data_IF_524909200368
#
_entry.id   IF_524909200368
#
_cell.length_a   1.000
_cell.length_b   1.000
_cell.length_c   1.000
_cell.angle_alpha   90.00
_cell.angle_beta   90.00
_cell.angle_gamma   90.00
#
_symmetry.space_group_name_H-M   'P 1'
#
loop_
_entity.id
_entity.type
_entity.pdbx_description
1 polymer ?
#
# COMPACT_ATOMS: atom_id res chain seq x y z
N UNK A 1 -19.27 19.28 52.43
CA UNK A 1 -17.99 19.83 52.99
C UNK A 1 -17.41 18.33 52.27
N UNK A 2 -16.23 18.41 51.50
CA UNK A 2 -14.81 17.68 51.37
C UNK A 2 -15.20 16.60 50.39
N UNK A 3 -15.20 16.75 48.85
CA UNK A 3 -14.26 16.03 47.64
C UNK A 3 -14.44 14.72 47.24
N UNK A 4 -15.36 14.35 46.17
CA UNK A 4 -14.81 13.37 45.36
C UNK A 4 -13.56 14.27 44.24
N UNK A 5 -13.08 12.81 44.05
CA UNK A 5 -12.34 12.95 42.51
C UNK A 5 -10.93 12.12 42.88
N UNK A 6 -11.12 10.52 42.68
CA UNK A 6 -9.60 9.99 41.73
C UNK A 6 -9.88 8.18 41.53
N UNK A 7 -9.33 8.13 40.79
CA UNK A 7 -9.22 7.14 39.79
C UNK A 7 -10.26 7.37 38.51
N UNK A 8 -9.77 7.36 36.75
CA UNK A 8 -9.13 6.39 36.19
C UNK A 8 -8.28 7.35 35.74
N UNK A 9 -6.94 7.48 35.53
CA UNK A 9 -6.21 7.71 34.11
C UNK A 9 -5.12 6.82 34.32
N UNK A 10 -5.32 5.44 33.09
CA UNK A 10 -4.55 4.69 32.84
C UNK A 10 -4.46 3.83 31.73
N UNK A 11 -4.73 4.65 30.68
CA UNK A 11 -5.13 3.96 29.80
C UNK A 11 -3.68 4.48 28.20
N UNK A 12 -3.06 4.94 28.85
CA UNK A 12 -2.72 5.40 27.25
C UNK A 12 -0.73 4.77 27.15
N UNK A 13 -0.33 4.02 27.78
CA UNK A 13 1.11 3.22 28.16
C UNK A 13 1.03 2.20 27.38
N UNK A 14 0.46 1.90 26.78
CA UNK A 14 0.17 -0.30 26.79
C UNK A 14 0.35 -0.30 25.43
N UNK A 15 0.56 0.70 24.30
CA UNK A 15 1.17 0.73 23.24
C UNK A 15 2.63 0.48 23.04
N UNK A 16 3.59 0.78 23.95
CA UNK A 16 4.58 0.99 23.74
C UNK A 16 5.52 -0.27 23.99
N UNK A 17 5.31 -1.08 24.50
CA UNK A 17 5.80 -1.79 25.18
C UNK A 17 5.31 -3.48 24.59
N UNK A 18 4.46 -3.10 23.82
CA UNK A 18 4.16 -4.56 23.15
C UNK A 18 4.52 -4.85 21.60
N UNK A 19 6.06 -3.76 21.31
CA UNK A 19 6.74 -4.24 20.44
C UNK A 19 8.02 -5.34 20.58
N UNK A 20 8.40 -5.58 21.76
CA UNK A 20 9.26 -6.35 22.09
C UNK A 20 9.26 -7.55 22.21
N UNK A 21 8.38 -8.03 21.82
CA UNK A 21 8.06 -9.77 22.01
C UNK A 21 7.43 -10.50 20.75
N UNK A 22 8.08 -9.77 19.49
CA UNK A 22 7.89 -10.65 18.30
C UNK A 22 9.04 -11.34 18.41
N UNK A 23 8.80 -12.46 17.82
CA UNK A 23 9.96 -13.48 17.18
C UNK A 23 10.87 -12.71 16.02
N UNK A 24 12.29 -12.94 15.95
CA UNK A 24 13.19 -12.46 15.28
C UNK A 24 12.55 -13.43 14.27
N UNK A 25 12.56 -12.82 12.84
CA UNK A 25 12.40 -13.66 11.96
C UNK A 25 12.92 -15.20 11.42
N UNK A 26 12.39 -16.16 11.46
CA UNK A 26 13.18 -17.12 11.00
C UNK A 26 13.94 -17.39 10.02
N UNK A 27 15.35 -18.03 10.47
CA UNK A 27 16.27 -18.16 9.35
C UNK A 27 15.53 -18.42 7.91
N UNK A 28 15.21 -19.60 8.06
CA UNK A 28 14.62 -20.02 6.98
C UNK A 28 13.15 -19.26 5.99
N UNK A 29 12.69 -18.21 6.51
CA UNK A 29 12.41 -17.24 5.81
C UNK A 29 12.83 -16.44 4.36
N UNK A 30 12.28 -16.84 3.30
CA UNK A 30 13.33 -16.35 2.11
C UNK A 30 13.72 -14.85 2.24
N UNK A 31 12.95 -13.95 2.96
CA UNK A 31 13.27 -12.53 3.15
C UNK A 31 14.29 -12.16 4.47
N UNK A 32 14.68 -13.48 5.12
CA UNK A 32 15.51 -13.20 6.68
C UNK A 32 16.91 -12.63 6.12
N UNK A 33 17.04 -12.99 4.75
CA UNK A 33 18.43 -12.74 4.29
C UNK A 33 18.57 -12.37 2.75
N UNK A 34 19.40 -11.18 2.24
CA UNK A 34 19.62 -10.60 0.94
C UNK A 34 19.47 -11.92 0.03
N UNK A 35 19.12 -12.30 -1.33
CA UNK A 35 19.26 -12.77 -2.33
C UNK A 35 20.52 -13.21 -2.77
N UNK A 36 20.36 -14.93 -2.98
CA UNK A 36 21.87 -15.02 -3.53
C UNK A 36 21.66 -14.56 -5.03
N UNK A 37 20.44 -14.69 -5.94
CA UNK A 37 20.32 -15.01 -7.43
C UNK A 37 21.23 -13.50 -7.90
N UNK A 38 21.24 -13.68 -9.27
CA UNK A 38 22.34 -12.54 -10.01
C UNK A 38 21.40 -11.12 -9.39
N UNK A 39 22.09 -10.38 -9.41
CA UNK A 39 21.30 -8.91 -9.20
C UNK A 39 20.32 -8.75 -7.51
N UNK A 40 20.79 -9.96 -7.01
CA UNK A 40 19.30 -10.08 -5.87
C UNK A 40 17.88 -9.88 -6.28
N UNK A 41 17.91 -10.43 -6.86
CA UNK A 41 16.14 -10.95 -7.46
C UNK A 41 15.95 -11.78 -6.48
N UNK A 42 14.39 -11.24 -6.14
CA UNK A 42 13.55 -12.32 -5.16
C UNK A 42 14.00 -14.14 -5.53
N UNK A 43 13.95 -14.89 -4.72
CA UNK A 43 13.63 -16.39 -5.48
C UNK A 43 12.40 -16.66 -5.30
N UNK A 44 11.47 -16.30 -6.60
CA UNK A 44 10.36 -16.41 -6.30
C UNK A 44 9.89 -18.13 -6.27
N UNK A 45 10.81 -18.62 -6.44
CA UNK A 45 10.63 -20.60 -6.45
C UNK A 45 10.84 -20.74 -4.67
N UNK A 46 10.78 -19.71 -4.32
CA UNK A 46 10.44 -20.47 -2.58
C UNK A 46 9.76 -19.57 -1.64
N UNK A 47 9.56 -18.48 -2.30
CA UNK A 47 8.08 -17.52 -1.72
C UNK A 47 7.21 -18.37 -1.79
N UNK A 48 6.84 -18.11 -0.87
CA UNK A 48 5.10 -18.43 0.08
C UNK A 48 4.41 -17.20 0.43
N UNK A 49 2.88 -17.75 0.09
CA UNK A 49 2.02 -16.39 0.50
C UNK A 49 2.30 -16.40 2.65
N UNK A 50 2.49 -17.06 3.08
CA UNK A 50 2.44 -17.45 4.41
C UNK A 50 3.68 -16.97 5.08
N UNK A 51 4.77 -16.08 3.74
CA UNK A 51 6.13 -15.74 4.45
C UNK A 51 6.14 -14.41 4.75
N UNK A 52 5.01 -13.83 4.26
CA UNK A 52 5.32 -12.14 4.02
C UNK A 52 4.19 -11.47 5.68
N UNK A 53 3.75 -12.16 5.94
CA UNK A 53 2.80 -11.37 7.19
C UNK A 53 4.59 -11.31 8.08
N UNK A 54 5.04 -12.62 8.65
CA UNK A 54 5.91 -12.72 9.66
C UNK A 54 7.40 -11.78 9.15
N UNK A 55 7.67 -11.70 8.15
CA UNK A 55 8.62 -11.06 7.64
C UNK A 55 8.37 -9.20 7.19
N UNK A 56 6.79 -9.12 7.24
CA UNK A 56 6.62 -7.62 7.40
C UNK A 56 6.63 -6.44 8.55
N UNK A 57 5.79 -8.00 9.58
CA UNK A 57 6.37 -7.65 11.08
C UNK A 57 7.31 -7.55 11.58
N UNK A 58 8.52 -8.21 11.00
CA UNK A 58 10.23 -8.30 11.57
C UNK A 58 10.60 -7.32 10.90
N UNK A 59 10.42 -6.70 9.60
CA UNK A 59 10.80 -5.42 8.89
C UNK A 59 10.80 -4.21 9.73
N UNK A 60 9.08 -4.23 10.00
CA UNK A 60 9.09 -3.20 10.64
C UNK A 60 9.63 -2.84 12.53
N UNK A 61 9.37 -3.82 12.67
CA UNK A 61 10.67 -3.51 13.65
C UNK A 61 11.98 -3.64 13.66
N UNK A 62 12.69 -4.00 12.70
CA UNK A 62 14.28 -3.87 13.20
C UNK A 62 14.28 -2.60 12.00
N UNK A 63 13.22 -2.07 11.25
CA UNK A 63 13.46 -0.98 10.96
C UNK A 63 13.14 0.11 11.69
N UNK A 64 12.26 0.02 13.27
CA UNK A 64 12.16 1.22 14.07
C UNK A 64 13.50 1.12 14.86
N UNK A 65 13.66 -0.23 15.24
CA UNK A 65 15.16 -0.38 15.86
C UNK A 65 16.34 1.32 15.21
N UNK A 66 16.61 0.56 14.10
CA UNK A 66 17.54 1.10 13.33
C UNK A 66 17.58 2.77 13.42
N UNK A 67 16.23 3.05 13.25
CA UNK A 67 15.54 4.22 13.25
C UNK A 67 15.70 5.48 15.02
N UNK A 68 15.32 4.63 15.63
CA UNK A 68 15.68 4.80 17.16
C UNK A 68 17.36 4.75 17.59
N UNK A 69 17.94 4.06 17.14
CA UNK A 69 19.57 4.43 17.32
C UNK A 69 20.08 5.45 16.49
N UNK A 70 19.86 6.14 15.33
CA UNK A 70 20.05 7.03 14.93
C UNK A 70 19.09 8.28 15.56
N UNK A 71 17.74 8.33 16.04
CA UNK A 71 17.61 8.64 16.60
C UNK A 71 18.30 9.57 18.14
N UNK A 72 18.76 8.63 18.54
CA UNK A 72 18.93 8.78 20.14
C UNK A 72 20.44 8.53 20.16
N UNK A 73 21.44 8.63 18.79
CA UNK A 73 23.12 9.02 18.85
C UNK A 73 23.38 10.02 19.29
N UNK A 74 24.14 9.81 20.18
CA UNK A 74 24.67 10.74 20.91
C UNK A 74 25.70 11.95 20.60
N UNK A 75 26.32 11.29 19.66
CA UNK A 75 27.06 12.15 18.34
C UNK A 75 26.21 13.26 17.92
N UNK A 76 26.72 14.19 17.85
CA UNK A 76 26.53 15.39 16.66
C UNK A 76 26.22 14.89 15.55
N UNK A 77 24.72 15.65 14.99
CA UNK A 77 23.98 15.03 13.29
C UNK A 77 24.94 15.20 12.61
N UNK A 78 25.33 14.39 11.52
CA UNK A 78 26.56 14.14 10.27
C UNK A 78 25.71 13.53 9.60
N UNK A 79 26.11 14.18 8.38
CA UNK A 79 25.06 13.38 6.45
C UNK A 79 25.50 11.79 7.22
N UNK A 80 26.59 11.41 7.39
CA UNK A 80 26.97 9.96 7.39
C UNK A 80 26.06 9.23 8.72
N UNK A 81 26.14 9.90 9.66
CA UNK A 81 25.08 9.50 11.04
C UNK A 81 23.71 9.69 10.91
N UNK A 82 22.79 9.95 10.36
CA UNK A 82 21.53 10.93 9.67
C UNK A 82 20.83 10.06 8.49
N UNK A 83 21.74 11.01 7.35
CA UNK A 83 20.78 10.99 6.41
C UNK A 83 21.43 9.20 5.54
N UNK A 84 22.73 9.09 5.31
CA UNK A 84 23.11 8.00 4.73
C UNK A 84 22.79 6.46 5.97
N UNK A 85 22.93 6.87 7.39
CA UNK A 85 22.06 5.62 8.31
C UNK A 85 20.57 5.60 7.94
N UNK A 86 19.82 6.65 7.58
CA UNK A 86 18.89 6.08 7.00
C UNK A 86 18.29 5.50 5.95
N UNK A 87 18.94 6.40 4.77
CA UNK A 87 19.22 5.11 3.55
C UNK A 87 19.43 3.90 3.87
N UNK A 88 20.42 3.55 4.61
CA UNK A 88 20.87 2.43 5.16
C UNK A 88 19.66 0.95 5.98
N UNK A 89 18.92 1.87 6.97
CA UNK A 89 18.17 1.42 7.76
C UNK A 89 16.70 0.81 6.49
N UNK A 90 15.65 -0.33 6.90
CA UNK A 90 14.98 -0.93 7.04
C UNK A 90 14.81 -1.73 5.35
N UNK A 91 16.11 -2.05 5.42
CA UNK A 91 16.60 -3.24 4.14
C UNK A 91 15.70 -4.59 4.14
N UNK A 92 15.04 -4.93 5.40
CA UNK A 92 13.87 -6.59 5.31
C UNK A 92 12.46 -6.19 4.99
N UNK A 93 12.52 -4.87 5.64
CA UNK A 93 10.92 -4.25 5.03
C UNK A 93 10.72 -3.83 3.92
N UNK A 94 11.96 -3.06 3.12
CA UNK A 94 11.88 -3.09 1.51
C UNK A 94 12.39 -4.21 0.50
N UNK A 95 13.08 -5.43 0.93
CA UNK A 95 13.08 -6.38 0.28
C UNK A 95 11.82 -7.13 0.32
N UNK A 96 10.82 -7.33 1.63
CA UNK A 96 9.09 -7.91 1.45
C UNK A 96 8.45 -6.82 0.91
N UNK A 97 8.49 -6.02 1.25
CA UNK A 97 7.65 -4.64 0.37
C UNK A 97 7.19 -4.62 -1.18
N UNK A 98 9.17 -4.99 -1.64
CA UNK A 98 8.78 -4.68 -3.20
C UNK A 98 8.25 -5.82 -3.71
N UNK A 99 9.11 -7.00 -3.27
CA UNK A 99 8.28 -8.20 -3.38
C UNK A 99 6.81 -8.32 -3.55
N UNK A 100 6.02 -8.10 -2.38
CA UNK A 100 4.57 -8.24 -2.37
C UNK A 100 4.06 -7.57 -3.05
N UNK A 101 4.18 -5.86 -2.91
CA UNK A 101 3.63 -5.10 -4.06
C UNK A 101 3.45 -5.49 -5.71
N UNK A 102 4.48 -6.11 -5.84
CA UNK A 102 4.86 -6.56 -7.15
C UNK A 102 3.73 -7.78 -7.45
N UNK A 103 3.30 -9.10 -6.62
CA UNK A 103 2.65 -9.95 -6.56
C UNK A 103 1.31 -9.28 -6.44
N UNK A 104 1.33 -8.28 -5.41
CA UNK A 104 -0.12 -7.67 -5.26
C UNK A 104 -0.86 -7.03 -6.51
N UNK A 105 -0.10 -6.58 -7.51
CA UNK A 105 0.02 -6.06 -8.54
C UNK A 105 -0.30 -6.59 -9.70
N UNK A 106 0.31 -8.09 -9.76
CA UNK A 106 0.63 -8.89 -10.89
C UNK A 106 -0.57 -10.09 -11.18
N UNK A 107 -0.54 -11.00 -9.44
CA UNK A 107 -0.66 -11.98 -9.58
C UNK A 107 -1.72 -12.66 -8.03
N UNK A 108 -2.28 -11.01 -7.47
CA UNK A 108 -2.70 -11.65 -6.36
C UNK A 108 -3.45 -12.64 -6.22
N UNK A 109 -4.32 -13.20 -5.02
CA UNK A 109 -4.99 -13.67 -4.44
C UNK A 109 -5.58 -13.58 -3.02
N UNK A 110 -6.59 -14.39 -2.25
CA UNK A 110 -7.47 -14.34 -0.93
C UNK A 110 -6.39 -14.08 0.28
N UNK A 111 -5.26 -14.98 -0.24
CA UNK A 111 -3.86 -14.75 1.05
C UNK A 111 -3.39 -13.26 1.03
N UNK A 112 -3.31 -12.87 -0.07
CA UNK A 112 -2.34 -11.64 -0.38
C UNK A 112 -3.32 -10.55 0.07
N UNK A 113 -4.22 -10.63 -0.53
CA UNK A 113 -5.14 -9.57 0.21
C UNK A 113 -5.40 -9.57 1.38
N UNK A 114 -5.33 -10.58 1.57
CA UNK A 114 -5.78 -10.62 3.34
C UNK A 114 -4.57 -9.60 4.23
N UNK A 115 -3.57 -10.32 3.91
CA UNK A 115 -1.97 -9.45 3.90
C UNK A 115 -2.37 -8.08 3.99
N UNK A 116 -2.57 -7.58 2.64
CA UNK A 116 -2.53 -6.32 2.30
C UNK A 116 -3.93 -5.21 3.13
N UNK A 117 -5.26 -5.90 3.49
CA UNK A 117 -5.64 -5.36 4.42
C UNK A 117 -4.94 -4.70 5.52
N UNK A 118 -4.59 -6.67 6.04
CA UNK A 118 -4.19 -6.10 7.74
C UNK A 118 -2.67 -5.24 7.91
N UNK A 119 -1.57 -5.04 6.87
CA UNK A 119 -0.36 -4.74 6.81
C UNK A 119 -0.80 -2.85 6.28
N UNK A 120 -1.67 -2.59 5.51
CA UNK A 120 -1.85 -1.02 4.97
C UNK A 120 -1.85 -0.50 6.07
N UNK A 121 -2.90 -0.13 6.97
CA UNK A 121 -2.73 0.44 7.96
C UNK A 121 -1.38 0.45 9.02
N UNK A 122 -1.20 -0.52 9.10
CA UNK A 122 0.41 -0.99 9.63
C UNK A 122 1.70 -0.15 9.43
N UNK A 123 2.02 -0.18 8.21
CA UNK A 123 2.76 0.03 7.20
C UNK A 123 2.64 1.88 7.38
N UNK A 124 1.54 2.34 7.25
CA UNK A 124 0.89 3.74 7.93
C UNK A 124 1.66 4.40 9.34
N UNK A 125 0.97 3.50 9.89
CA UNK A 125 1.36 3.71 11.34
C UNK A 125 3.47 3.79 11.64
N UNK A 126 3.97 2.87 10.78
CA UNK A 126 4.93 2.60 10.59
C UNK A 126 5.56 3.68 10.10
N UNK A 127 5.25 4.37 9.11
CA UNK A 127 5.81 5.52 8.33
C UNK A 127 5.77 6.82 8.96
N UNK A 128 4.21 6.75 9.36
CA UNK A 128 3.70 7.95 10.90
C UNK A 128 5.10 7.55 12.22
N UNK A 129 5.40 7.06 12.54
CA UNK A 129 6.66 6.52 13.85
C UNK A 129 8.09 7.33 13.33
N UNK A 130 7.99 7.23 11.93
CA UNK A 130 9.66 7.37 11.39
C UNK A 130 9.29 9.24 11.31
N UNK A 131 8.79 9.62 10.41
CA UNK A 131 8.70 11.08 10.37
C UNK A 131 7.76 12.04 11.02
N UNK A 132 7.47 11.76 12.05
CA UNK A 132 6.87 12.33 13.34
C UNK A 132 7.61 12.40 14.44
N UNK A 133 8.95 11.63 14.41
CA UNK A 133 9.26 11.50 15.48
C UNK A 133 11.05 12.32 15.61
N UNK A 134 10.30 13.53 16.89
CA UNK A 134 10.99 14.82 17.35
C UNK A 134 12.47 14.65 16.91
N UNK A 135 12.98 13.74 17.70
CA UNK A 135 14.38 13.41 17.61
C UNK A 135 15.17 13.57 16.25
N UNK A 136 14.75 12.65 15.52
CA UNK A 136 14.94 12.50 14.49
C UNK A 136 14.68 13.53 13.37
N UNK A 137 13.95 14.22 13.70
CA UNK A 137 13.38 15.25 12.71
C UNK A 137 14.55 16.49 13.28
N UNK A 138 14.42 16.42 14.42
CA UNK A 138 16.24 17.62 15.12
C UNK A 138 17.36 17.12 14.06
N UNK A 139 17.47 16.03 14.11
CA UNK A 139 19.03 15.92 13.55
C UNK A 139 18.94 16.39 11.78
N UNK A 140 17.90 15.87 11.69
CA UNK A 140 17.68 16.28 9.71
C UNK A 140 17.95 17.42 9.76
N UNK A 141 17.24 18.35 10.54
CA UNK A 141 16.50 19.81 10.58
C UNK A 141 18.02 20.80 10.64
N UNK A 142 19.11 19.88 11.51
CA UNK A 142 20.26 20.76 11.83
C UNK A 142 20.83 20.45 11.19
N UNK A 143 21.03 19.95 10.03
CA UNK A 143 21.67 19.54 9.13
C UNK A 143 21.51 20.06 7.70
N UNK A 144 20.03 20.03 7.54
CA UNK A 144 19.18 21.23 6.59
C UNK A 144 19.84 22.65 6.48
N UNK A 145 19.44 22.84 7.63
CA UNK A 145 19.84 24.45 8.44
C UNK A 145 21.12 24.67 8.07
N UNK A 146 22.45 24.32 8.21
CA UNK A 146 23.74 24.33 7.70
C UNK A 146 24.19 23.74 5.78
N UNK A 147 23.39 22.99 5.32
CA UNK A 147 23.86 22.64 4.33
C UNK A 147 24.67 22.99 3.39
N UNK A 148 25.04 24.48 3.30
CA UNK A 148 25.55 25.19 2.45
C UNK A 148 26.83 25.10 2.89
N UNK A 149 27.36 25.06 4.34
CA UNK A 149 28.34 24.75 5.03
C UNK A 149 29.03 23.61 5.30
N UNK A 150 28.75 22.55 5.11
CA UNK A 150 28.62 21.33 5.55
C UNK A 150 29.84 20.29 4.33
N UNK A 151 30.34 20.77 3.25
CA UNK A 151 31.03 20.49 2.10
C UNK A 151 30.71 19.38 1.59
N UNK A 152 29.20 19.31 1.42
CA UNK A 152 29.00 18.29 0.49
C UNK A 152 28.77 18.30 -0.67
N UNK A 153 28.59 17.23 -1.10
CA UNK A 153 28.93 17.23 -2.57
C UNK A 153 27.14 17.47 -3.08
N UNK A 154 26.61 17.92 -4.93
CA UNK A 154 25.50 17.96 -5.46
C UNK A 154 24.45 17.35 -5.03
N UNK A 155 24.51 16.47 -5.12
CA UNK A 155 24.11 14.79 -5.10
C UNK A 155 23.55 14.84 -3.15
N UNK A 156 24.48 14.79 -2.54
CA UNK A 156 24.57 14.97 -1.08
C UNK A 156 23.73 15.95 -0.68
N UNK A 157 24.00 17.40 -1.05
CA UNK A 157 22.89 18.26 -0.48
C UNK A 157 21.08 18.20 -1.27
N UNK A 158 21.22 17.50 -2.38
CA UNK A 158 20.20 17.07 -2.50
C UNK A 158 19.14 16.06 -1.78
N UNK A 159 19.79 15.23 -1.66
CA UNK A 159 18.77 14.24 -0.83
C UNK A 159 18.55 14.64 1.19
N UNK A 160 19.66 15.45 1.80
CA UNK A 160 19.32 16.10 2.23
C UNK A 160 18.25 16.80 2.41
N UNK A 161 18.30 17.91 1.23
CA UNK A 161 17.27 18.81 1.29
C UNK A 161 15.50 17.91 1.02
N UNK A 162 15.81 16.68 0.33
CA UNK A 162 14.78 15.84 0.25
C UNK A 162 14.11 15.29 1.37
N UNK A 163 14.88 14.84 2.03
CA UNK A 163 14.32 14.24 3.43
C UNK A 163 14.05 15.73 4.78
N UNK A 164 14.51 16.48 4.57
CA UNK A 164 14.09 17.50 4.97
C UNK A 164 12.69 17.64 4.75
N UNK A 165 12.25 18.02 2.87
CA UNK A 165 11.36 18.29 2.64
C UNK A 165 10.02 16.78 2.89
N UNK A 166 10.40 16.10 2.98
CA UNK A 166 9.32 14.86 3.40
C UNK A 166 8.89 14.79 4.64
N UNK A 167 9.81 14.78 5.47
CA UNK A 167 9.53 14.89 7.18
C UNK A 167 8.75 16.18 7.54
N UNK A 168 8.83 17.40 6.32
CA UNK A 168 7.85 18.83 7.05
C UNK A 168 6.75 18.02 5.83
N UNK A 169 6.70 17.60 4.99
CA UNK A 169 5.30 17.07 4.26
C UNK A 169 4.21 15.77 5.30
N UNK A 170 5.41 15.06 6.00
CA UNK A 170 4.77 14.26 6.55
C UNK A 170 4.08 14.83 8.08
N UNK A 171 4.41 16.10 8.20
CA UNK A 171 3.72 16.91 9.36
C UNK A 171 4.58 17.44 10.53
N UNK A 172 6.19 16.92 10.21
CA UNK A 172 6.84 16.82 11.62
C UNK A 172 7.25 18.22 12.20
N UNK A 173 6.29 18.84 11.51
CA UNK A 173 6.30 20.21 11.90
C UNK A 173 4.81 20.49 12.67
N UNK A 174 4.12 20.07 12.87
CA UNK A 174 2.96 19.99 13.43
C UNK A 174 2.96 20.05 15.10
N UNK A 175 1.79 20.46 15.58
CA UNK A 175 1.19 20.54 16.69
C UNK A 175 1.20 18.92 16.81
N UNK A 176 1.68 18.35 18.78
CA UNK A 176 1.28 17.02 18.96
C UNK A 176 -0.08 16.98 18.76
N UNK A 177 -1.20 18.24 18.75
CA UNK A 177 -2.61 17.00 18.66
C UNK A 177 -3.05 17.20 17.13
N UNK A 178 -2.60 17.89 16.13
CA UNK A 178 -2.58 17.75 14.34
C UNK A 178 -1.51 16.39 13.88
N UNK A 179 -0.94 15.97 14.92
CA UNK A 179 0.24 14.90 14.32
C UNK A 179 -0.81 13.60 14.66
N UNK A 180 -1.80 14.14 16.03
CA UNK A 180 -2.67 12.71 16.36
C UNK A 180 -3.76 12.53 15.34
N UNK A 181 -4.25 13.93 14.63
CA UNK A 181 -5.40 13.05 13.92
C UNK A 181 -4.90 12.94 12.27
N UNK A 182 -3.32 13.91 11.86
CA UNK A 182 -3.02 13.04 10.55
C UNK A 182 -2.61 11.42 10.90
N UNK A 183 -1.98 10.92 11.89
CA UNK A 183 -2.01 9.34 11.83
C UNK A 183 -3.43 8.99 11.88
N UNK A 184 -4.22 9.47 12.38
CA UNK A 184 -5.69 9.08 12.13
C UNK A 184 -6.12 9.11 10.88
N UNK A 185 -5.85 9.66 9.88
CA UNK A 185 -6.23 10.43 8.51
C UNK A 185 -5.41 9.13 7.86
N UNK A 186 -3.97 9.00 8.00
CA UNK A 186 -2.70 8.41 7.07
C UNK A 186 -3.45 6.92 7.46
N UNK A 187 -3.51 6.29 8.45
CA UNK A 187 -4.44 5.21 8.93
C UNK A 187 -5.50 4.90 7.96
N UNK A 188 -6.47 5.66 7.88
CA UNK A 188 -8.00 5.39 7.47
C UNK A 188 -7.39 5.06 5.96
N UNK A 189 -6.54 6.46 5.53
CA UNK A 189 -6.64 6.46 3.79
C UNK A 189 -6.24 5.25 3.58
N UNK A 190 -5.12 4.44 3.98
CA UNK A 190 -4.12 3.16 3.37
C UNK A 190 -5.13 2.53 3.66
N UNK A 191 -5.99 1.96 4.71
CA UNK A 191 -7.11 1.15 4.75
C UNK A 191 -7.88 0.73 3.44
N UNK A 192 -8.78 2.62 2.84
CA UNK A 192 -9.65 2.46 1.92
C UNK A 192 -9.05 2.50 0.91
N UNK A 193 -7.61 2.76 0.63
CA UNK A 193 -6.87 2.74 -0.87
C UNK A 193 -6.67 0.87 -1.16
N UNK A 194 -6.51 0.24 0.02
CA UNK A 194 -6.24 -0.81 -0.04
C UNK A 194 -7.82 -1.59 -0.50
N UNK A 195 -8.53 -1.18 -0.05
CA UNK A 195 -9.62 -2.03 -0.06
C UNK A 195 -10.48 -1.41 -1.41
N UNK A 196 -10.53 -0.44 -1.65
CA UNK A 196 -10.94 0.21 -2.82
C UNK A 196 -10.43 -0.76 -3.88
N UNK A 197 -8.88 -0.79 -3.97
CA UNK A 197 -8.16 -1.84 -5.20
C UNK A 197 -8.77 -3.08 -5.26
N UNK A 198 -8.93 -3.69 -4.16
CA UNK A 198 -9.52 -5.27 -4.32
C UNK A 198 -11.38 -5.19 -4.85
N UNK A 199 -11.93 -4.38 -4.69
CA UNK A 199 -13.26 -4.20 -4.57
C UNK A 199 -13.28 -3.53 -6.13
N UNK A 200 -12.31 -3.22 -6.60
CA UNK A 200 -12.29 -2.51 -8.57
C UNK A 200 -11.84 -4.11 -8.95
N UNK A 201 -11.22 -4.80 -8.66
CA UNK A 201 -10.43 -6.03 -9.07
C UNK A 201 -11.55 -6.95 -9.35
N UNK A 202 -11.89 -7.11 -7.96
CA UNK A 202 -13.38 -7.79 -7.78
C UNK A 202 -14.74 -8.02 -8.91
N UNK A 203 -15.01 -6.49 -8.57
CA UNK A 203 -15.81 -5.86 -9.44
C UNK A 203 -15.85 -5.91 -11.26
N UNK A 204 -14.53 -5.71 -11.31
CA UNK A 204 -14.01 -6.14 -12.34
C UNK A 204 -14.44 -7.29 -12.85
N UNK A 205 -14.25 -7.93 -12.52
CA UNK A 205 -13.88 -10.09 -12.48
C UNK A 205 -15.90 -10.29 -12.74
N UNK A 206 -16.72 -9.91 -12.21
CA UNK A 206 -17.59 -10.34 -11.54
C UNK A 206 -18.46 -9.35 -12.68
N UNK A 207 -17.97 -8.02 -13.15
CA UNK A 207 -18.68 -7.11 -14.29
C UNK A 207 -18.93 -8.46 -15.67
N UNK A 208 -17.81 -9.16 -15.91
CA UNK A 208 -17.90 -9.80 -17.32
C UNK A 208 -18.99 -10.19 -17.96
N UNK A 209 -18.99 -9.80 -19.06
CA UNK A 209 -20.51 -9.95 -20.31
C UNK A 209 -20.24 -11.49 -20.38
N UNK A 210 -21.56 -12.27 -19.84
CA UNK A 210 -21.84 -13.22 -20.12
C UNK A 210 -22.79 -13.08 -21.62
N UNK A 211 -22.53 -14.24 -22.07
CA UNK A 211 -24.10 -14.12 -23.35
C UNK A 211 -23.67 -16.12 -23.72
N UNK A 212 -25.57 -15.97 -24.41
CA UNK A 212 -25.51 -17.27 -24.44
C UNK A 212 -25.45 -18.00 -25.94
N UNK A 213 -24.97 -17.06 -26.75
CA UNK A 213 -25.39 -17.68 -28.19
C UNK A 213 -24.04 -17.30 -28.93
N UNK A 214 -23.28 -17.91 -29.90
CA UNK A 214 -22.22 -17.20 -30.76
C UNK A 214 -22.87 -16.17 -31.60
N UNK A 215 -24.27 -15.81 -31.94
CA UNK A 215 -25.15 -15.28 -32.06
C UNK A 215 -24.83 -13.31 -31.66
N UNK A 216 -24.99 -13.79 -30.53
CA UNK A 216 -24.71 -12.40 -29.75
C UNK A 216 -22.92 -11.79 -30.04
N UNK A 217 -22.32 -12.60 -30.44
CA UNK A 217 -20.62 -11.88 -31.02
C UNK A 217 -20.64 -11.59 -32.32
N UNK A 218 -21.70 -11.98 -32.85
CA UNK A 218 -21.38 -11.01 -34.32
C UNK A 218 -20.52 -10.08 -34.58
N UNK A 219 -19.31 -10.27 -35.67
CA UNK A 219 -18.04 -9.23 -35.73
C UNK A 219 -17.14 -9.59 -35.40
N UNK A 220 -17.12 -10.42 -34.45
CA UNK A 220 -15.87 -11.21 -33.74
C UNK A 220 -15.21 -12.34 -34.50
N UNK A 221 -14.01 -12.35 -34.44
CA UNK A 221 -13.46 -13.47 -35.79
C UNK A 221 -13.87 -14.62 -34.57
N UNK A 222 -13.63 -15.87 -35.31
CA UNK A 222 -13.31 -17.14 -34.60
C UNK A 222 -12.67 -17.47 -33.35
N UNK A 223 -11.20 -17.15 -33.65
CA UNK A 223 -10.37 -17.07 -32.54
C UNK A 223 -11.01 -16.23 -31.42
N UNK A 224 -11.41 -14.92 -31.16
CA UNK A 224 -11.86 -14.57 -30.63
C UNK A 224 -13.15 -15.24 -29.78
N UNK A 225 -13.98 -15.63 -30.42
CA UNK A 225 -15.11 -16.38 -29.68
C UNK A 225 -14.86 -17.53 -29.45
N UNK A 226 -13.86 -18.08 -29.26
CA UNK A 226 -13.29 -19.25 -28.96
C UNK A 226 -12.47 -18.75 -27.73
N UNK A 227 -11.64 -17.83 -27.52
CA UNK A 227 -11.19 -17.11 -26.56
C UNK A 227 -12.12 -17.26 -25.43
N UNK A 228 -13.31 -16.20 -25.75
CA UNK A 228 -14.72 -15.94 -24.49
C UNK A 228 -15.51 -16.92 -24.51
N UNK A 229 -15.35 -18.21 -25.05
CA UNK A 229 -16.19 -19.59 -24.12
C UNK A 229 -14.81 -20.06 -22.92
N UNK A 230 -14.11 -20.03 -23.76
CA UNK A 230 -12.31 -20.72 -22.90
C UNK A 230 -12.88 -19.80 -21.62
N UNK A 231 -12.96 -18.73 -22.09
CA UNK A 231 -12.87 -17.61 -20.41
C UNK A 231 -13.88 -18.01 -19.60
N UNK A 232 -15.60 -17.71 -20.80
CA UNK A 232 -16.88 -18.58 -19.89
C UNK A 232 -16.11 -19.62 -18.65
N UNK A 233 -15.51 -20.63 -19.46
CA UNK A 233 -15.57 -22.21 -18.78
C UNK A 233 -14.55 -21.85 -17.35
N UNK A 234 -13.51 -21.03 -17.59
CA UNK A 234 -12.76 -20.61 -16.66
C UNK A 234 -13.66 -20.34 -15.42
N UNK A 235 -14.72 -19.64 -15.65
CA UNK A 235 -15.63 -18.86 -14.46
C UNK A 235 -16.39 -19.89 -13.97
N UNK A 236 -16.91 -21.19 -14.40
CA UNK A 236 -17.72 -22.38 -14.33
C UNK A 236 -19.02 -21.63 -15.37
N UNK A 237 -18.86 -21.27 -16.27
CA UNK A 237 -20.07 -21.07 -16.98
C UNK A 237 -19.78 -21.83 -18.37
N UNK A 238 -19.83 -23.03 -18.43
CA UNK A 238 -19.81 -23.66 -19.46
C UNK A 238 -20.99 -23.62 -20.64
N UNK A 239 -20.52 -23.63 -21.87
CA UNK A 239 -21.34 -23.73 -22.82
C UNK A 239 -22.17 -22.33 -23.23
N UNK A 240 -21.22 -21.44 -22.47
CA UNK A 240 -21.82 -19.88 -22.56
C UNK A 240 -19.84 -19.23 -22.98
N UNK A 241 -20.10 -18.18 -23.35
CA UNK A 241 -18.99 -17.12 -23.87
C UNK A 241 -19.34 -16.31 -22.83
N UNK A 242 -17.79 -15.23 -22.22
CA UNK A 242 -17.70 -14.45 -21.38
C UNK A 242 -16.52 -12.96 -22.11
N UNK A 243 -16.76 -11.78 -21.99
CA UNK A 243 -16.34 -11.06 -22.21
C UNK A 243 -15.79 -9.70 -21.22
N UNK A 244 -14.22 -10.05 -20.83
CA UNK A 244 -13.88 -9.64 -19.29
C UNK A 244 -13.94 -7.89 -19.84
N UNK A 245 -14.25 -7.43 -18.72
CA UNK A 245 -13.88 -5.81 -18.46
C UNK A 245 -12.92 -5.40 -18.38
N UNK A 246 -11.83 -4.69 -19.42
CA UNK A 246 -10.96 -4.47 -18.73
C UNK A 246 -11.32 -2.80 -18.18
N UNK A 247 -10.01 -2.03 -18.09
CA UNK A 247 -9.34 -1.02 -16.98
C UNK A 247 -10.42 0.21 -17.65
N UNK A 248 -10.11 0.61 -19.21
CA UNK A 248 -10.61 1.81 -19.36
C UNK A 248 -11.74 1.86 -19.90
N UNK A 249 -12.76 2.69 -19.75
CA UNK A 249 -13.68 3.15 -20.08
C UNK A 249 -14.67 2.43 -21.97
N UNK A 250 -13.77 2.68 -22.60
CA UNK A 250 -14.19 2.31 -23.90
C UNK A 250 -13.83 0.60 -23.47
N UNK A 251 -14.19 -0.13 -24.23
CA UNK A 251 -14.00 -1.75 -24.16
C UNK A 251 -13.38 -2.10 -25.49
N UNK A 252 -12.19 -2.74 -25.88
CA UNK A 252 -12.00 -3.16 -27.12
C UNK A 252 -12.78 -3.90 -28.66
N UNK A 253 -13.69 -4.63 -27.88
CA UNK A 253 -15.01 -5.50 -27.88
C UNK A 253 -15.73 -4.98 -29.37
N UNK A 254 -16.09 -3.44 -28.34
CA UNK A 254 -17.21 -2.68 -29.06
C UNK A 254 -16.57 -2.54 -30.47
N UNK A 255 -15.25 -2.61 -31.30
CA UNK A 255 -15.29 -2.16 -32.70
C UNK A 255 -15.72 -2.99 -33.31
N UNK A 256 -15.82 -4.42 -32.73
CA UNK A 256 -16.20 -5.03 -33.72
C UNK A 256 -17.17 -6.04 -33.44
N UNK A 257 -17.83 -5.82 -32.41
CA UNK A 257 -19.53 -6.21 -32.22
C UNK A 257 -20.29 -5.68 -33.58
N UNK A 258 -21.18 -6.23 -34.28
CA UNK A 258 -22.53 -5.61 -34.92
C UNK A 258 -23.43 -5.60 -34.13
N UNK A 259 -24.01 -6.60 -33.04
CA UNK A 259 -24.97 -6.62 -32.19
C UNK A 259 -25.36 -5.29 -31.51
N UNK A 260 -26.28 -4.55 -31.61
CA UNK A 260 -25.85 -3.32 -30.77
C UNK A 260 -26.68 -3.31 -29.73
N UNK A 261 -27.44 -4.45 -29.36
CA UNK A 261 -28.10 -4.74 -27.98
C UNK A 261 -26.33 -5.54 -27.13
N UNK A 262 -25.74 -5.83 -27.63
CA UNK A 262 -24.33 -6.41 -26.65
C UNK A 262 -23.63 -5.35 -26.84
N UNK A 263 -23.53 -4.52 -27.57
CA UNK A 263 -22.61 -3.47 -27.61
C UNK A 263 -22.89 -2.52 -25.99
N UNK A 264 -24.17 -2.48 -25.93
CA UNK A 264 -24.78 -1.70 -25.10
C UNK A 264 -24.91 -2.33 -23.97
N UNK A 265 -24.96 -3.85 -23.82
CA UNK A 265 -25.02 -4.65 -22.42
C UNK A 265 -23.13 -4.34 -21.78
N UNK A 266 -22.07 -4.24 -22.90
CA UNK A 266 -20.81 -4.61 -22.42
C UNK A 266 -20.52 -3.12 -21.96
N UNK A 267 -21.16 -1.80 -22.85
CA UNK A 267 -20.35 -1.00 -22.16
C UNK A 267 -20.97 -0.06 -21.26
N UNK A 268 -22.23 -0.73 -20.63
CA UNK A 268 -22.92 -0.05 -19.76
C UNK A 268 -22.52 -1.19 -18.70
N UNK A 269 -21.93 -2.65 -18.61
CA UNK A 269 -21.02 -3.16 -17.63
C UNK A 269 -19.61 -2.27 -17.26
N UNK A 270 -19.24 -1.51 -18.70
CA UNK A 270 -18.40 -1.27 -18.38
C UNK A 270 -18.31 -0.14 -17.40
N UNK A 271 -19.40 1.16 -17.84
CA UNK A 271 -19.12 2.21 -17.24
C UNK A 271 -20.02 1.99 -15.86
N UNK A 272 -20.74 1.05 -15.53
CA UNK A 272 -21.35 0.91 -13.97
C UNK A 272 -20.72 0.22 -12.95
N UNK A 273 -19.05 0.02 -13.21
CA UNK A 273 -17.96 -0.51 -12.34
C UNK A 273 -18.05 0.36 -11.36
N UNK A 274 -18.37 -0.23 -10.17
CA UNK A 274 -18.29 0.42 -8.79
C UNK A 274 -19.09 1.40 -8.33
N UNK A 275 -20.06 1.03 -9.48
CA UNK A 275 -21.66 2.30 -9.20
C UNK A 275 -22.23 1.77 -8.89
N UNK A 276 -22.90 0.44 -8.60
CA UNK A 276 -24.38 -0.57 -8.47
C UNK A 276 -24.72 -0.65 -7.17
N UNK A 277 -24.07 -0.10 -6.25
CA UNK A 277 -24.28 -0.57 -5.11
C UNK A 277 -23.93 -1.88 -4.85
N UNK A 278 -23.90 -2.81 -3.41
CA UNK A 278 -23.50 -4.22 -3.03
C UNK A 278 -21.78 -4.17 -2.90
N UNK A 279 -21.30 -5.32 -2.91
CA UNK A 279 -20.09 -5.46 -2.18
C UNK A 279 -19.06 -4.67 -2.94
N UNK A 280 -19.33 -3.97 -4.27
CA UNK A 280 -18.26 -3.77 -5.23
C UNK A 280 -18.77 -2.05 -5.31
N UNK A 281 -19.52 -1.61 -4.36
CA UNK A 281 -19.82 -0.48 -4.75
C UNK A 281 -18.31 1.00 -4.22
N UNK A 282 -17.90 1.20 -5.02
CA UNK A 282 -16.80 1.96 -4.50
C UNK A 282 -17.07 3.95 -3.89
N UNK A 283 -18.39 4.17 -4.49
CA UNK A 283 -18.41 5.54 -4.44
C UNK A 283 -18.38 6.43 -2.92
N UNK A 284 -19.19 5.49 -1.98
CA UNK A 284 -18.61 6.37 -0.36
C UNK A 284 -17.25 6.15 -0.19
N UNK A 285 -16.56 4.92 -0.57
CA UNK A 285 -15.79 5.37 -0.16
C UNK A 285 -14.27 6.36 -0.47
N UNK A 286 -14.52 6.30 -2.27
CA UNK A 286 -14.27 7.43 -2.72
C UNK A 286 -14.26 8.59 -2.29
N UNK A 287 -15.53 9.16 -1.87
CA UNK A 287 -15.96 10.42 -1.42
C UNK A 287 -15.35 10.51 -0.15
N UNK A 288 -15.35 9.22 0.80
CA UNK A 288 -14.49 9.21 1.77
C UNK A 288 -12.69 9.33 2.47
N UNK A 289 -12.40 8.79 1.25
CA UNK A 289 -10.93 9.31 0.52
C UNK A 289 -10.72 10.74 0.54
N UNK A 290 -11.61 11.20 -0.62
CA UNK A 290 -11.61 12.71 -1.25
C UNK A 290 -11.41 13.58 0.22
N UNK A 291 -12.14 13.19 0.92
CA UNK A 291 -12.79 14.00 1.90
C UNK A 291 -11.74 14.04 3.31
N UNK A 292 -11.22 12.91 2.83
CA UNK A 292 -9.99 12.70 4.46
C UNK A 292 -8.68 13.21 3.67
N UNK A 293 -8.43 13.25 2.91
CA UNK A 293 -7.48 13.87 1.65
C UNK A 293 -7.41 15.64 1.72
N UNK A 294 -8.75 16.27 1.64
CA UNK A 294 -8.35 17.39 2.07
C UNK A 294 -8.39 17.34 3.40
N UNK A 295 -9.03 17.10 4.28
CA UNK A 295 -8.83 17.03 5.62
C UNK A 295 -7.30 17.17 5.89
N UNK A 296 -6.75 16.18 5.48
CA UNK A 296 -5.09 15.63 5.61
C UNK A 296 -4.51 17.14 4.96
N UNK A 297 -4.82 17.89 3.81
CA UNK A 297 -3.90 18.76 3.16
C UNK A 297 -3.90 20.30 4.05
N UNK A 298 -5.32 20.25 4.69
CA UNK A 298 -5.53 21.26 5.44
C UNK A 298 -4.84 21.71 6.81
N UNK A 299 -3.85 20.42 7.44
CA UNK A 299 -2.96 20.32 8.56
C UNK A 299 -1.79 20.84 7.63
#
# INVERSE_FOLDING_TARGET
>A
MIRPKLLIVAASVALAHAAIAAPVLDASNPFAQPSSLPLNYPAFDKIKDAHFLPAFNAGMREGLREVEAIANDKAAPTFENTIVALERSGQLLARVYATFSNLQGANTNDTLDAVDREMSPKLAAHSDAIHLNPKLFARVKTLHDKRASLGLDAESVHLLERYYKEFVRAGANLSKADQAKLKKFNGEIASLQSDFQQRVLKGANAAALIVNTRAELAGMSDAQISAAADEAAKRGQKGKFAIPIVNTSSQPALAFLTERATRERLMKASLERGTHGGQFDTTKQVLRLAKLRAERAVL
#
